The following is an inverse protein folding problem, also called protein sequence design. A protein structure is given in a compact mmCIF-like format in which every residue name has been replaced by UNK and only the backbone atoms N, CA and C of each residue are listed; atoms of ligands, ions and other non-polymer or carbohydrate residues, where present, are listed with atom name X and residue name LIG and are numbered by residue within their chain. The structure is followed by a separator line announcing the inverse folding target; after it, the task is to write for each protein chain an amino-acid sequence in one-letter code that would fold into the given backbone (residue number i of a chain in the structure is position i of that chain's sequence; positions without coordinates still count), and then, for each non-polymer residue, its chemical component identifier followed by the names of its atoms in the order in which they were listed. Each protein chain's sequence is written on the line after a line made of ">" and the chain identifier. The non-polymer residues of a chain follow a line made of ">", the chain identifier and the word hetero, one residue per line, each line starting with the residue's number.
data_IF_611209946058
#
_entry.id   IF_611209946058
#
_cell.length_a   1.000
_cell.length_b   1.000
_cell.length_c   1.000
_cell.angle_alpha   90.00
_cell.angle_beta   90.00
_cell.angle_gamma   90.00
#
_symmetry.space_group_name_H-M   'P 1'
#
loop_
_entity.id
_entity.type
_entity.pdbx_description
1 polymer ?
#
# COMPACT_ATOMS: atom_id res chain seq x y z
N UNK A 1 -19.46 16.83 52.40
CA UNK A 1 -18.15 17.63 51.65
C UNK A 1 -18.43 16.42 50.05
N UNK A 2 -18.02 16.78 49.06
CA UNK A 2 -18.64 18.16 48.35
C UNK A 2 -18.80 18.27 47.22
N UNK A 3 -19.98 18.51 46.15
CA UNK A 3 -19.86 18.78 44.92
C UNK A 3 -18.67 19.66 44.33
N UNK A 4 -18.53 19.53 43.28
CA UNK A 4 -18.07 20.73 42.40
C UNK A 4 -18.12 20.04 40.80
N UNK A 5 -18.77 21.18 39.97
CA UNK A 5 -18.82 20.75 38.65
C UNK A 5 -17.13 21.88 38.05
N UNK A 6 -17.22 22.01 36.98
CA UNK A 6 -17.64 22.29 35.42
C UNK A 6 -16.58 22.62 34.34
N UNK A 7 -17.27 22.44 33.11
CA UNK A 7 -16.53 23.22 31.77
C UNK A 7 -15.96 23.92 31.83
N UNK A 8 -15.05 23.76 30.51
CA UNK A 8 -14.58 25.13 29.21
C UNK A 8 -13.75 24.69 28.33
N UNK A 9 -14.29 25.31 27.49
CA UNK A 9 -13.28 24.98 25.61
C UNK A 9 -12.08 26.05 25.36
N UNK A 10 -11.61 25.21 24.53
CA UNK A 10 -10.01 26.01 24.22
C UNK A 10 -10.29 26.02 22.20
N UNK A 11 -10.32 27.13 22.13
CA UNK A 11 -10.68 27.60 20.63
C UNK A 11 -9.37 27.40 20.21
N UNK A 12 -8.94 26.78 18.79
CA UNK A 12 -7.55 27.19 18.23
C UNK A 12 -7.66 27.73 17.16
N UNK A 13 -7.87 28.85 17.95
CA UNK A 13 -6.97 30.38 16.24
C UNK A 13 -6.60 29.62 15.39
N UNK A 14 -6.06 29.85 14.67
CA UNK A 14 -5.15 29.87 13.54
C UNK A 14 -5.29 31.37 12.45
N UNK A 15 -4.57 32.34 13.31
CA UNK A 15 -4.22 33.34 12.49
C UNK A 15 -3.58 33.40 11.35
N UNK A 16 -4.34 33.79 10.13
CA UNK A 16 -3.53 34.01 8.69
C UNK A 16 -2.69 35.44 8.43
N UNK A 17 -1.57 34.83 8.73
CA UNK A 17 -0.77 36.34 8.29
C UNK A 17 -0.31 36.29 7.05
N UNK A 18 0.28 36.88 6.38
CA UNK A 18 0.36 37.88 4.45
C UNK A 18 1.40 37.10 4.38
N UNK A 19 1.45 36.81 2.67
CA UNK A 19 2.39 37.03 2.02
C UNK A 19 2.03 37.69 0.37
N UNK A 20 2.71 39.08 0.48
CA UNK A 20 2.53 39.70 -0.59
C UNK A 20 3.06 39.59 -1.78
N UNK A 21 2.27 39.30 -2.73
CA UNK A 21 3.32 39.58 -4.60
C UNK A 21 2.75 40.45 -4.85
N UNK A 22 3.94 41.28 -4.84
CA UNK A 22 3.34 42.85 -6.10
C UNK A 22 2.55 42.76 -7.00
N UNK A 23 2.22 43.39 -7.80
CA UNK A 23 2.17 43.53 -9.28
C UNK A 23 3.04 43.98 -10.14
N UNK A 24 3.04 43.49 -11.58
CA UNK A 24 3.03 44.24 -12.53
C UNK A 24 2.32 44.08 -13.82
N UNK A 25 1.91 44.99 -14.63
CA UNK A 25 0.95 45.76 -15.15
C UNK A 25 0.98 45.01 -16.14
N UNK A 26 -0.18 44.52 -17.11
CA UNK A 26 -0.69 44.63 -18.60
C UNK A 26 -0.29 43.25 -18.76
N UNK A 27 -1.64 42.50 -19.23
CA UNK A 27 -1.81 41.58 -20.62
C UNK A 27 -3.01 41.12 -20.26
N UNK A 28 -4.02 40.92 -21.13
CA UNK A 28 -5.36 40.09 -21.24
C UNK A 28 -5.59 38.61 -20.23
N UNK A 29 -5.49 38.48 -19.20
CA UNK A 29 -5.88 37.19 -18.60
C UNK A 29 -7.21 37.26 -18.06
N UNK A 30 -7.90 36.45 -19.00
CA UNK A 30 -8.77 35.65 -18.99
C UNK A 30 -9.45 35.03 -17.57
N UNK A 31 -9.74 35.63 -17.10
CA UNK A 31 -9.72 35.16 -15.75
C UNK A 31 -10.51 34.12 -15.28
N UNK A 32 -9.54 33.24 -15.36
CA UNK A 32 -10.72 31.51 -14.66
C UNK A 32 -10.56 32.20 -13.43
N UNK A 33 -11.92 32.38 -12.74
CA UNK A 33 -12.14 31.99 -11.59
C UNK A 33 -12.31 30.62 -11.59
N UNK A 34 -11.70 29.80 -10.99
CA UNK A 34 -11.50 28.73 -10.03
C UNK A 34 -12.16 28.61 -9.16
N UNK A 35 -13.58 28.27 -9.14
CA UNK A 35 -14.19 28.19 -8.05
C UNK A 35 -13.88 27.23 -6.87
N UNK A 36 -13.53 27.36 -5.94
CA UNK A 36 -12.82 26.92 -4.86
C UNK A 36 -14.18 25.89 -4.33
N UNK A 37 -14.48 24.91 -4.78
CA UNK A 37 -15.65 23.88 -4.17
C UNK A 37 -15.32 23.41 -2.75
N UNK A 38 -15.38 24.41 -1.89
CA UNK A 38 -15.61 23.99 -0.29
C UNK A 38 -16.42 23.72 0.07
N UNK A 39 -16.68 22.18 -0.10
CA UNK A 39 -17.81 21.47 0.38
C UNK A 39 -17.78 20.30 0.26
N UNK A 40 -17.06 19.73 1.02
CA UNK A 40 -17.41 18.13 0.42
C UNK A 40 -18.66 18.01 1.23
N UNK A 41 -19.63 17.69 0.91
CA UNK A 41 -21.18 16.89 1.24
C UNK A 41 -20.65 15.90 2.06
N UNK A 42 -20.92 15.23 3.17
CA UNK A 42 -20.95 14.13 3.64
C UNK A 42 -21.26 13.02 3.23
N UNK A 43 -22.15 12.84 1.57
CA UNK A 43 -22.33 12.13 0.65
C UNK A 43 -21.23 11.95 -0.50
N UNK A 44 -20.20 12.63 -0.26
CA UNK A 44 -19.13 12.13 -1.11
C UNK A 44 -17.88 11.05 -0.67
N UNK A 45 -17.98 10.64 1.18
CA UNK A 45 -17.05 10.34 1.61
C UNK A 45 -17.45 8.63 1.65
N UNK A 46 -17.18 7.38 1.06
CA UNK A 46 -17.30 6.24 1.07
C UNK A 46 -16.23 5.64 2.21
N UNK A 47 -16.66 4.90 3.34
CA UNK A 47 -15.91 4.32 3.94
C UNK A 47 -16.37 2.64 3.44
N UNK A 48 -14.74 1.93 2.76
CA UNK A 48 -14.83 0.84 2.55
C UNK A 48 -13.65 0.03 3.66
N UNK A 49 -14.48 -1.26 3.63
CA UNK A 49 -13.94 -2.42 4.81
C UNK A 49 -12.91 -2.40 4.08
N UNK A 50 -11.60 -3.12 4.79
CA UNK A 50 -9.94 -3.44 4.25
C UNK A 50 -10.42 -4.73 3.37
N UNK A 51 -10.92 -5.93 4.02
CA UNK A 51 -11.46 -6.62 2.80
C UNK A 51 -12.35 -6.49 1.46
N UNK A 52 -12.95 -5.78 1.72
CA UNK A 52 -12.99 -4.99 -0.33
C UNK A 52 -12.63 -4.26 -0.86
N UNK A 53 -11.64 -3.75 0.29
CA UNK A 53 -10.64 -2.62 -0.64
C UNK A 53 -9.56 -3.82 -0.93
N UNK A 54 -9.21 -4.99 0.03
CA UNK A 54 -8.12 -6.09 -1.06
C UNK A 54 -8.48 -6.95 -2.18
N UNK A 55 -9.97 -6.90 -2.29
CA UNK A 55 -10.79 -7.37 -4.14
C UNK A 55 -10.10 -6.43 -4.90
N UNK A 56 -10.54 -5.12 -4.49
CA UNK A 56 -9.96 -4.12 -5.63
C UNK A 56 -8.65 -4.28 -5.66
N UNK A 57 -7.71 -4.32 -4.63
CA UNK A 57 -6.32 -4.73 -5.20
C UNK A 57 -6.30 -5.64 -6.11
N UNK A 58 -6.59 -6.53 -5.50
CA UNK A 58 -5.94 -8.00 -6.27
C UNK A 58 -7.04 -8.01 -7.35
N UNK A 59 -8.27 -7.09 -7.86
CA UNK A 59 -8.05 -7.23 -9.73
C UNK A 59 -6.89 -6.30 -10.34
N UNK A 60 -6.60 -5.38 -9.64
CA UNK A 60 -5.38 -4.96 -10.22
C UNK A 60 -4.51 -5.32 -10.46
N UNK A 61 -4.24 -6.26 -9.58
CA UNK A 61 -2.87 -7.36 -9.80
C UNK A 61 -3.28 -8.32 -10.80
N UNK A 62 -4.14 -8.97 -10.76
CA UNK A 62 -4.69 -9.45 -11.39
C UNK A 62 -4.48 -9.32 -13.21
N UNK A 63 -5.26 -7.98 -13.36
CA UNK A 63 -5.15 -7.44 -14.69
C UNK A 63 -3.94 -6.92 -15.14
N UNK A 64 -2.97 -6.47 -14.27
CA UNK A 64 -1.46 -6.37 -14.60
C UNK A 64 -0.64 -7.77 -14.77
N UNK A 65 -1.07 -9.04 -13.62
CA UNK A 65 -0.30 -10.02 -13.83
C UNK A 65 -0.48 -10.83 -15.37
N UNK A 66 -1.76 -10.56 -15.92
CA UNK A 66 -2.27 -11.19 -17.17
C UNK A 66 -1.26 -10.67 -18.16
N UNK A 67 -1.01 -9.65 -18.35
CA UNK A 67 0.27 -9.57 -18.99
C UNK A 67 1.84 -9.61 -18.65
N UNK A 68 2.32 -10.03 -17.35
CA UNK A 68 3.54 -9.65 -16.76
C UNK A 68 3.51 -11.20 -16.88
N UNK A 69 2.80 -12.06 -16.34
CA UNK A 69 3.05 -13.26 -16.49
C UNK A 69 3.59 -13.88 -15.12
N UNK A 70 3.82 -13.08 -13.58
CA UNK A 70 4.61 -13.38 -12.77
C UNK A 70 3.85 -14.14 -11.80
N UNK A 71 4.27 -14.23 -10.37
CA UNK A 71 3.21 -14.17 -9.67
C UNK A 71 2.70 -13.31 -9.11
N UNK A 72 1.67 -13.29 -8.20
CA UNK A 72 0.64 -12.42 -7.85
C UNK A 72 1.24 -11.56 -6.91
N UNK A 73 2.57 -12.07 -5.71
CA UNK A 73 3.07 -11.32 -5.17
C UNK A 73 4.12 -10.53 -5.33
N UNK A 74 4.99 -10.59 -6.75
CA UNK A 74 5.69 -9.75 -7.47
C UNK A 74 4.76 -8.94 -8.15
N UNK A 75 3.89 -9.40 -8.67
CA UNK A 75 3.00 -8.22 -9.09
C UNK A 75 2.51 -7.42 -8.73
N UNK A 76 2.42 -7.45 -7.84
CA UNK A 76 2.29 -6.77 -6.31
C UNK A 76 3.16 -5.70 -5.62
N UNK A 77 4.27 -6.22 -5.72
CA UNK A 77 5.79 -5.67 -5.65
C UNK A 77 5.71 -4.73 -6.53
N UNK A 78 5.63 -4.63 -7.79
CA UNK A 78 6.15 -4.07 -8.94
C UNK A 78 5.00 -3.06 -9.30
N UNK A 79 3.85 -3.24 -8.97
CA UNK A 79 2.72 -2.07 -8.62
C UNK A 79 2.85 -1.23 -7.54
N UNK A 80 3.33 -1.92 -6.55
CA UNK A 80 3.71 -0.64 -5.31
C UNK A 80 5.16 -0.08 -5.71
N UNK A 81 6.12 -0.25 -6.26
CA UNK A 81 7.13 0.72 -6.67
C UNK A 81 7.15 1.44 -7.55
N UNK A 82 5.69 1.52 -8.70
CA UNK A 82 5.15 2.13 -9.49
C UNK A 82 4.17 2.88 -9.18
N UNK A 83 4.00 2.82 -7.68
CA UNK A 83 2.88 3.82 -7.02
C UNK A 83 1.58 3.32 -7.66
N UNK A 84 0.86 1.56 -8.01
CA UNK A 84 0.00 1.92 -8.46
C UNK A 84 -0.53 2.32 -10.17
N UNK A 85 0.37 2.23 -10.58
CA UNK A 85 0.35 2.64 -12.00
C UNK A 85 0.73 2.11 -12.96
N UNK A 86 -0.44 1.24 -13.23
CA UNK A 86 -0.15 0.13 -14.36
C UNK A 86 0.44 -0.11 -15.45
N UNK A 87 0.45 1.28 -16.09
CA UNK A 87 0.36 1.27 -17.58
C UNK A 87 1.85 2.20 -17.46
N UNK A 88 2.46 2.54 -16.64
CA UNK A 88 3.63 3.22 -16.55
C UNK A 88 5.03 2.15 -16.26
N UNK A 89 3.88 1.16 -15.12
CA UNK A 89 4.81 -0.56 -15.39
C UNK A 89 4.98 -1.12 -16.71
N UNK A 90 3.81 -1.41 -17.39
CA UNK A 90 3.54 -2.31 -18.16
C UNK A 90 4.56 -1.34 -19.83
N UNK A 91 4.32 -0.17 -19.52
CA UNK A 91 5.34 0.60 -20.81
C UNK A 91 6.93 0.42 -20.38
N UNK A 92 7.22 0.03 -19.43
CA UNK A 92 8.55 -0.37 -18.72
C UNK A 92 8.92 -1.32 -18.96
N UNK A 93 8.22 -2.67 -19.09
CA UNK A 93 7.87 -3.79 -19.23
C UNK A 93 8.49 -4.31 -20.64
N UNK A 94 7.90 -3.39 -21.61
CA UNK A 94 7.66 -3.63 -22.69
C UNK A 94 8.61 -3.14 -23.50
N UNK A 95 9.43 -1.81 -23.19
CA UNK A 95 10.61 -1.57 -23.47
C UNK A 95 11.18 -2.67 -23.54
N UNK A 96 11.43 -3.67 -22.87
CA UNK A 96 11.97 -4.84 -22.72
C UNK A 96 12.86 -5.28 -21.67
N UNK A 97 12.10 -4.45 -20.69
CA UNK A 97 13.20 -4.19 -18.94
C UNK A 97 12.83 -5.62 -18.59
N UNK A 98 13.80 -6.51 -18.12
CA UNK A 98 13.29 -7.83 -17.26
C UNK A 98 12.81 -7.45 -16.00
N UNK A 99 11.85 -8.27 -15.69
CA UNK A 99 11.08 -8.09 -14.46
C UNK A 99 12.21 -8.01 -13.41
N UNK A 100 13.65 -8.45 -13.45
CA UNK A 100 14.83 -8.46 -12.29
C UNK A 100 15.22 -7.06 -12.49
N UNK A 101 14.85 -6.39 -13.27
CA UNK A 101 15.98 -5.00 -13.31
C UNK A 101 14.74 -4.07 -13.54
N UNK A 102 13.68 -4.04 -13.28
CA UNK A 102 12.47 -3.54 -12.80
C UNK A 102 11.94 -3.41 -11.37
N UNK A 103 12.34 -4.54 -10.37
CA UNK A 103 12.22 -4.70 -9.45
C UNK A 103 13.61 -3.87 -8.23
N UNK A 104 13.52 -2.70 -8.21
CA UNK A 104 14.55 -2.24 -7.39
C UNK A 104 14.96 -2.79 -6.02
N UNK A 105 13.57 -3.63 -5.35
CA UNK A 105 13.84 -3.59 -3.96
C UNK A 105 14.87 -4.96 -3.47
N UNK A 106 15.11 -5.09 -2.72
CA UNK A 106 15.96 -6.14 -1.93
C UNK A 106 15.53 -7.19 -1.71
N UNK A 107 14.40 -7.31 -2.19
CA UNK A 107 13.75 -8.49 -1.93
C UNK A 107 13.68 -9.43 -3.17
N UNK A 108 14.17 -10.40 -3.38
CA UNK A 108 14.34 -11.83 -4.63
C UNK A 108 12.62 -11.71 -4.65
N UNK A 109 12.62 -11.90 -5.78
CA UNK A 109 11.05 -12.04 -6.72
C UNK A 109 11.11 -13.32 -6.10
N UNK A 110 9.75 -14.12 -5.50
CA UNK A 110 8.96 -15.50 -5.25
C UNK A 110 8.65 -15.81 -6.51
N UNK A 111 9.09 -17.45 -6.12
CA UNK A 111 8.28 -17.99 -7.08
C UNK A 111 6.46 -18.41 -7.00
N UNK A 112 6.60 -17.87 -5.93
CA UNK A 112 5.35 -18.07 -6.07
C UNK A 112 4.51 -19.97 -5.60
N UNK A 113 5.62 -20.46 -5.69
CA UNK A 113 4.77 -22.02 -5.07
C UNK A 113 5.03 -22.16 -3.62
N UNK A 114 3.77 -22.82 -2.82
CA UNK A 114 3.74 -23.49 -1.94
C UNK A 114 5.51 -24.24 -1.20
N UNK A 115 6.11 -23.89 -0.78
CA UNK A 115 7.04 -24.30 0.13
C UNK A 115 6.72 -26.08 0.68
N UNK A 116 7.33 -26.83 0.61
CA UNK A 116 6.62 -28.31 0.96
C UNK A 116 6.67 -28.55 2.14
N UNK A 117 5.93 -29.27 2.66
CA UNK A 117 5.44 -29.27 3.92
C UNK A 117 6.31 -30.69 4.54
N UNK A 118 7.18 -31.21 5.46
CA UNK A 118 7.93 -32.70 5.79
C UNK A 118 7.60 -32.56 7.88
N UNK A 119 7.56 -33.73 7.87
CA UNK A 119 7.87 -34.30 9.39
C UNK A 119 9.66 -33.65 10.13
N UNK A 120 9.88 -33.01 11.00
CA UNK A 120 10.88 -32.28 11.73
C UNK A 120 10.80 -31.91 12.81
N UNK A 121 11.86 -31.04 13.16
CA UNK A 121 12.18 -30.38 14.16
C UNK A 121 11.48 -28.91 14.05
N UNK A 122 11.39 -27.98 14.89
CA UNK A 122 11.31 -26.74 14.34
C UNK A 122 12.55 -26.13 14.83
N UNK A 123 12.68 -25.18 13.88
CA UNK A 123 14.12 -24.16 14.54
C UNK A 123 13.77 -23.31 15.57
N UNK A 124 12.64 -22.77 15.53
CA UNK A 124 12.27 -21.88 16.57
C UNK A 124 11.38 -22.43 17.87
N UNK A 125 10.72 -23.40 17.74
CA UNK A 125 9.85 -23.87 19.13
C UNK A 125 10.60 -24.75 19.77
N UNK A 126 11.61 -25.54 18.90
CA UNK A 126 12.10 -27.21 19.13
C UNK A 126 11.39 -28.05 19.62
N UNK A 127 9.97 -27.99 18.95
CA UNK A 127 9.24 -29.18 19.09
C UNK A 127 9.02 -29.56 17.80
N UNK A 128 8.97 -31.36 17.75
CA UNK A 128 8.38 -31.89 16.34
C UNK A 128 7.37 -31.46 16.16
N UNK A 129 6.93 -31.23 14.50
CA UNK A 129 6.00 -31.30 13.91
C UNK A 129 6.00 -31.75 12.82
N UNK A 130 4.77 -32.22 12.37
CA UNK A 130 4.60 -32.97 10.57
C UNK A 130 4.27 -31.94 9.56
N UNK A 131 4.45 -30.87 10.30
CA UNK A 131 4.14 -29.67 9.25
C UNK A 131 5.44 -28.35 9.13
N UNK A 132 6.53 -29.04 8.92
CA UNK A 132 7.67 -28.51 8.86
C UNK A 132 7.39 -27.26 7.84
N UNK A 133 7.98 -26.16 7.54
CA UNK A 133 7.97 -25.74 6.12
C UNK A 133 9.36 -25.47 5.73
N UNK A 134 10.81 -25.43 5.36
CA UNK A 134 11.99 -25.09 4.83
C UNK A 134 11.84 -24.45 3.70
N UNK A 135 12.50 -23.20 4.33
CA UNK A 135 12.93 -21.86 3.66
C UNK A 135 13.94 -21.86 2.72
N UNK A 136 14.24 -21.24 1.70
CA UNK A 136 15.64 -21.31 0.87
C UNK A 136 16.91 -20.97 1.70
N UNK A 137 16.49 -20.17 2.50
CA UNK A 137 18.23 -19.83 3.65
C UNK A 137 18.27 -20.95 4.61
N UNK A 138 17.86 -22.19 4.51
CA UNK A 138 18.02 -23.41 5.26
C UNK A 138 16.64 -23.53 6.85
N UNK A 139 16.25 -22.50 7.19
CA UNK A 139 15.55 -22.57 8.32
C UNK A 139 14.07 -23.53 8.03
N UNK A 140 13.48 -24.18 9.25
CA UNK A 140 12.80 -24.77 8.93
C UNK A 140 11.73 -24.59 10.28
N UNK A 141 10.29 -24.37 10.08
CA UNK A 141 9.40 -23.57 11.14
C UNK A 141 8.35 -24.06 10.72
N UNK A 142 7.50 -24.73 12.07
CA UNK A 142 6.77 -25.33 11.75
C UNK A 142 5.28 -24.19 12.23
N UNK A 143 4.13 -24.36 11.31
CA UNK A 143 2.97 -23.43 10.84
C UNK A 143 2.21 -23.41 12.09
N UNK A 144 1.73 -24.09 12.93
CA UNK A 144 1.62 -23.57 14.30
C UNK A 144 1.86 -23.20 15.58
N UNK A 145 3.79 -22.74 15.16
CA UNK A 145 4.01 -21.82 15.93
C UNK A 145 3.62 -20.13 15.30
N UNK A 146 3.17 -20.47 14.19
CA UNK A 146 3.56 -18.64 13.53
C UNK A 146 2.23 -18.23 13.56
N UNK A 147 0.87 -18.48 13.57
CA UNK A 147 -0.05 -17.67 13.86
C UNK A 147 -1.54 -18.59 14.11
N UNK A 148 -1.21 -18.32 15.90
CA UNK A 148 -2.52 -18.37 16.34
C UNK A 148 -2.82 -16.83 17.09
N UNK A 149 -3.27 -15.90 16.20
CA UNK A 149 -4.22 -15.06 17.09
C UNK A 149 -5.65 -14.66 16.84
#
# INVERSE_FOLDING_TARGET
>A
MCKQTCDSDADFESNAEEMSILHGEDDDFCGIVVEKKSKFEGKDQEVIEGSELMLKIDRVVEEANAVLCMSPINCRMLLFQFKWKPDVLLERFCKGKKVAALMKSKVAPSSGIALPEKEGECDLCFHEAGDIVKFPCGDQICKISTWAA
#
